data_IF_127280014104
#
_entry.id   IF_127280014104
#
_cell.length_a   1.000
_cell.length_b   1.000
_cell.length_c   1.000
_cell.angle_alpha   90.00
_cell.angle_beta   90.00
_cell.angle_gamma   90.00
#
_symmetry.space_group_name_H-M   'P 1'
#
loop_
_entity.id
_entity.type
_entity.pdbx_description
1 polymer ?
#
# COMPACT_ATOMS: atom_id res chain seq x y z
N UNK A 1 -63.94 65.81 -20.24
CA UNK A 1 -64.32 67.06 -21.67
C UNK A 1 -63.04 66.37 -22.37
N UNK A 2 -62.80 66.32 -23.95
CA UNK A 2 -62.66 66.17 -24.89
C UNK A 2 -60.41 66.13 -24.97
N UNK A 3 -60.16 65.13 -26.14
CA UNK A 3 -58.89 64.75 -26.20
C UNK A 3 -58.09 65.79 -27.28
N UNK A 4 -56.42 65.75 -27.21
CA UNK A 4 -55.77 66.18 -28.66
C UNK A 4 -54.73 65.00 -28.66
N UNK A 5 -54.94 64.26 -29.24
CA UNK A 5 -53.92 63.95 -30.68
C UNK A 5 -53.33 64.56 -31.41
N UNK A 6 -52.06 64.24 -31.24
CA UNK A 6 -50.70 65.26 -32.10
C UNK A 6 -49.61 64.18 -32.62
N UNK A 7 -49.98 63.46 -34.16
CA UNK A 7 -49.02 62.75 -34.57
C UNK A 7 -48.09 63.39 -35.09
N UNK A 8 -46.54 63.05 -34.42
CA UNK A 8 -45.86 63.53 -35.93
C UNK A 8 -44.86 62.60 -36.29
N UNK A 9 -45.04 62.37 -37.31
CA UNK A 9 -44.02 61.01 -38.14
C UNK A 9 -42.28 61.75 -38.24
N UNK A 10 -41.54 60.75 -37.74
CA UNK A 10 -40.19 60.88 -38.05
C UNK A 10 -39.59 59.99 -37.91
N UNK A 11 -39.32 59.27 -38.76
CA UNK A 11 -37.91 58.40 -39.51
C UNK A 11 -36.28 58.56 -38.87
N UNK A 12 -36.39 57.80 -38.43
CA UNK A 12 -34.82 57.51 -38.24
C UNK A 12 -34.49 56.53 -38.22
N UNK A 13 -34.11 55.47 -38.79
CA UNK A 13 -33.69 54.30 -39.62
C UNK A 13 -32.24 53.82 -39.18
N UNK A 14 -31.66 54.04 -38.03
CA UNK A 14 -30.19 53.72 -38.27
C UNK A 14 -29.95 53.22 -36.54
N UNK A 15 -28.49 51.93 -36.67
CA UNK A 15 -28.38 51.86 -35.28
C UNK A 15 -29.09 50.35 -35.01
N UNK A 16 -28.81 48.72 -34.79
CA UNK A 16 -27.43 48.61 -34.91
C UNK A 16 -27.92 46.96 -35.60
N UNK A 17 -26.94 46.25 -36.19
CA UNK A 17 -26.17 45.64 -36.67
C UNK A 17 -26.17 44.49 -35.55
N UNK A 18 -26.95 43.19 -35.24
CA UNK A 18 -26.50 41.78 -34.15
C UNK A 18 -26.84 40.78 -35.15
N UNK A 19 -26.34 39.88 -36.42
CA UNK A 19 -26.84 39.13 -36.50
C UNK A 19 -26.41 38.40 -35.65
N UNK A 20 -27.12 36.66 -36.02
CA UNK A 20 -26.99 35.48 -34.33
C UNK A 20 -25.72 35.22 -34.04
N UNK A 21 -25.94 34.61 -32.74
CA UNK A 21 -25.60 33.10 -32.44
C UNK A 21 -25.05 33.05 -31.06
N UNK A 22 -25.98 31.45 -30.87
CA UNK A 22 -25.79 31.14 -29.60
C UNK A 22 -24.58 30.76 -29.83
N UNK A 23 -23.75 31.68 -28.87
CA UNK A 23 -22.17 30.92 -28.76
C UNK A 23 -22.02 29.72 -27.63
N UNK A 24 -22.06 28.67 -27.79
CA UNK A 24 -22.44 27.82 -26.78
C UNK A 24 -20.80 27.97 -26.52
N UNK A 25 -20.99 28.44 -24.78
CA UNK A 25 -19.69 28.56 -24.08
C UNK A 25 -19.13 27.24 -24.00
N UNK A 26 -17.99 26.56 -24.77
CA UNK A 26 -17.24 25.53 -24.77
C UNK A 26 -16.45 25.36 -23.63
N UNK A 27 -16.30 24.81 -22.80
CA UNK A 27 -15.76 24.70 -21.22
C UNK A 27 -14.19 23.85 -21.78
N UNK A 28 -13.10 24.27 -21.12
CA UNK A 28 -12.17 23.01 -21.48
C UNK A 28 -11.02 22.94 -19.78
N UNK A 29 -11.19 21.60 -19.58
CA UNK A 29 -10.39 21.21 -18.51
C UNK A 29 -9.06 20.80 -18.97
N UNK A 30 -7.96 20.80 -18.28
CA UNK A 30 -6.77 20.35 -18.25
C UNK A 30 -7.14 19.10 -17.44
N UNK A 31 -6.67 17.41 -18.29
CA UNK A 31 -6.75 16.50 -17.52
C UNK A 31 -5.45 16.02 -16.73
N UNK A 32 -5.67 15.67 -15.44
CA UNK A 32 -4.43 15.50 -14.20
C UNK A 32 -3.98 14.51 -14.70
N UNK A 33 -3.84 13.55 -15.79
CA UNK A 33 -3.19 12.20 -15.90
C UNK A 33 -2.55 12.19 -16.85
N UNK A 34 -2.89 13.12 -17.94
CA UNK A 34 -1.82 13.34 -19.20
C UNK A 34 -1.55 14.56 -19.15
N UNK A 35 -2.01 15.68 -18.77
CA UNK A 35 -1.79 17.21 -18.79
C UNK A 35 -2.57 17.56 -20.11
N UNK A 36 -3.54 16.76 -20.65
CA UNK A 36 -3.92 17.13 -22.00
C UNK A 36 -5.46 18.57 -22.10
N UNK A 37 -5.61 18.86 -22.56
CA UNK A 37 -6.71 19.86 -22.58
C UNK A 37 -7.56 18.93 -23.81
N UNK A 38 -8.87 19.07 -22.69
CA UNK A 38 -10.04 18.40 -23.28
C UNK A 38 -11.28 19.42 -23.04
N UNK A 39 -11.52 20.18 -24.15
CA UNK A 39 -12.78 21.04 -24.46
C UNK A 39 -14.12 20.42 -24.77
N UNK A 40 -15.20 20.77 -23.87
CA UNK A 40 -16.39 20.23 -24.31
C UNK A 40 -17.64 21.07 -24.17
N UNK A 41 -18.78 20.59 -24.58
CA UNK A 41 -20.09 21.59 -24.28
C UNK A 41 -19.99 21.82 -22.54
N UNK A 42 -20.52 22.24 -22.29
CA UNK A 42 -21.02 22.64 -20.35
C UNK A 42 -22.37 21.89 -20.72
N UNK A 43 -22.25 20.89 -19.67
CA UNK A 43 -23.43 20.23 -19.44
C UNK A 43 -24.97 20.75 -19.14
N UNK A 44 -26.06 21.03 -19.19
CA UNK A 44 -26.97 21.69 -18.96
C UNK A 44 -27.50 20.99 -18.14
N UNK A 45 -27.74 21.71 -16.78
CA UNK A 45 -28.41 21.21 -15.40
C UNK A 45 -29.55 19.64 -15.55
N UNK A 46 -30.28 19.59 -17.00
CA UNK A 46 -30.79 18.55 -17.05
C UNK A 46 -29.94 17.41 -17.55
N UNK A 47 -29.06 17.82 -18.28
CA UNK A 47 -27.98 16.51 -18.59
C UNK A 47 -27.13 16.20 -17.24
N UNK A 48 -26.86 16.93 -16.51
CA UNK A 48 -25.92 16.30 -15.40
C UNK A 48 -27.16 15.98 -14.20
N UNK A 49 -28.21 16.35 -14.23
CA UNK A 49 -29.28 15.48 -13.28
C UNK A 49 -30.01 14.59 -14.16
N UNK A 50 -30.01 13.77 -15.43
CA UNK A 50 -30.17 12.79 -16.55
C UNK A 50 -28.48 11.81 -15.75
N UNK A 51 -27.65 12.53 -15.73
CA UNK A 51 -26.21 11.58 -15.16
C UNK A 51 -26.07 11.24 -13.96
N UNK A 52 -26.51 12.30 -13.05
CA UNK A 52 -26.60 12.00 -11.46
C UNK A 52 -28.10 11.08 -11.20
N UNK A 53 -29.17 11.19 -11.98
CA UNK A 53 -30.39 9.81 -11.83
C UNK A 53 -29.78 8.75 -12.36
N UNK A 54 -28.89 8.45 -13.39
CA UNK A 54 -28.74 7.32 -13.60
C UNK A 54 -27.34 6.88 -12.59
N UNK A 55 -26.75 7.28 -12.23
CA UNK A 55 -25.74 6.81 -11.16
C UNK A 55 -26.40 6.59 -10.31
N UNK A 56 -27.31 7.49 -9.50
CA UNK A 56 -28.59 6.98 -8.13
C UNK A 56 -29.26 5.61 -8.91
N UNK A 57 -29.52 5.64 -9.31
CA UNK A 57 -30.26 4.32 -10.36
C UNK A 57 -29.75 3.10 -10.24
N UNK A 58 -28.11 3.13 -10.84
CA UNK A 58 -27.24 2.52 -10.90
C UNK A 58 -27.16 2.15 -9.15
N UNK A 59 -26.55 3.21 -8.10
CA UNK A 59 -26.77 2.69 -6.43
C UNK A 59 -27.52 2.15 -6.14
N UNK A 60 -29.08 2.84 -6.26
CA UNK A 60 -29.68 1.99 -5.68
C UNK A 60 -30.30 0.76 -6.20
N UNK A 61 -29.65 -0.04 -7.25
CA UNK A 61 -29.70 -1.16 -7.80
C UNK A 61 -28.81 -2.23 -7.21
N UNK A 62 -27.55 -1.32 -6.80
CA UNK A 62 -26.40 -1.94 -5.75
C UNK A 62 -26.79 -2.48 -4.43
N UNK A 63 -27.95 -1.59 -4.11
CA UNK A 63 -29.19 -1.54 -2.55
C UNK A 63 -29.99 -2.42 -2.38
N UNK A 64 -30.17 -3.86 -3.41
CA UNK A 64 -31.03 -4.50 -3.01
C UNK A 64 -30.30 -5.32 -2.23
N UNK A 65 -29.96 -4.91 -1.14
CA UNK A 65 -29.79 -6.11 0.25
C UNK A 65 -29.14 -6.66 0.21
N UNK A 66 -28.44 -7.00 -1.26
CA UNK A 66 -27.56 -8.58 -1.87
C UNK A 66 -26.47 -7.82 -1.74
N UNK A 67 -26.32 -7.01 -0.54
CA UNK A 67 -24.59 -7.13 -0.11
C UNK A 67 -24.57 -7.44 1.55
N UNK A 68 -25.40 -7.96 1.98
CA UNK A 68 -25.72 -8.25 3.55
C UNK A 68 -25.83 -9.41 3.55
N UNK A 69 -25.33 -10.31 3.13
CA UNK A 69 -24.60 -11.98 3.28
C UNK A 69 -23.37 -12.18 3.46
N UNK A 70 -21.86 -11.15 3.09
CA UNK A 70 -21.06 -11.82 2.72
C UNK A 70 -19.56 -10.96 3.11
N UNK A 71 -19.79 -10.29 3.78
CA UNK A 71 -18.55 -10.45 5.25
C UNK A 71 -18.87 -11.55 5.76
N UNK A 72 -18.04 -12.47 5.73
CA UNK A 72 -18.20 -13.71 6.77
C UNK A 72 -16.93 -13.35 7.71
N UNK A 73 -17.87 -13.01 8.57
CA UNK A 73 -17.45 -12.34 9.83
C UNK A 73 -17.26 -13.38 10.98
N UNK A 74 -17.29 -14.53 10.59
CA UNK A 74 -17.48 -16.11 11.30
C UNK A 74 -16.01 -15.52 12.48
N UNK A 75 -16.08 -16.12 13.42
CA UNK A 75 -14.88 -16.58 13.91
C UNK A 75 -13.70 -17.20 13.82
N UNK A 76 -14.12 -18.14 12.84
CA UNK A 76 -12.75 -18.33 11.73
C UNK A 76 -11.77 -17.37 10.60
N UNK A 77 -13.03 -16.86 10.19
CA UNK A 77 -12.37 -15.23 9.15
C UNK A 77 -11.15 -14.96 10.38
N UNK A 78 -11.57 -14.27 10.89
CA UNK A 78 -10.58 -13.43 12.73
C UNK A 78 -10.12 -14.04 12.80
N UNK A 79 -10.08 -15.39 12.96
CA UNK A 79 -8.58 -16.84 13.98
C UNK A 79 -7.91 -16.87 12.37
N UNK A 80 -8.37 -16.88 11.04
CA UNK A 80 -7.23 -17.24 10.24
C UNK A 80 -6.29 -15.89 9.59
N UNK A 81 -6.84 -14.33 10.26
CA UNK A 81 -6.31 -13.30 9.92
C UNK A 81 -5.74 -13.22 11.18
N UNK A 82 -5.61 -13.18 12.35
CA UNK A 82 -4.62 -13.42 13.19
C UNK A 82 -3.18 -14.47 13.09
N UNK A 83 -4.00 -15.51 12.52
CA UNK A 83 -2.70 -16.53 12.78
C UNK A 83 -1.73 -15.80 11.48
N UNK A 84 -2.72 -15.53 10.28
CA UNK A 84 -1.82 -14.69 8.98
C UNK A 84 -0.93 -13.60 9.84
N UNK A 85 -1.19 -13.21 10.44
CA UNK A 85 -0.25 -11.87 10.97
C UNK A 85 1.04 -12.20 11.82
N UNK A 86 0.34 -13.20 13.06
CA UNK A 86 1.29 -13.99 13.74
C UNK A 86 2.39 -14.48 12.86
N UNK A 87 2.34 -15.08 12.27
CA UNK A 87 3.12 -15.75 11.38
C UNK A 87 3.76 -15.19 10.51
N UNK A 88 3.59 -13.82 9.80
CA UNK A 88 3.80 -12.83 9.10
C UNK A 88 4.99 -11.76 10.03
N UNK A 89 4.81 -11.83 11.31
CA UNK A 89 5.68 -11.39 12.16
C UNK A 89 6.84 -12.09 12.38
N UNK A 90 6.54 -13.20 12.81
CA UNK A 90 7.76 -14.32 12.80
C UNK A 90 9.10 -14.49 11.92
N UNK A 91 7.91 -14.13 10.49
CA UNK A 91 9.07 -14.06 9.59
C UNK A 91 9.48 -12.47 9.41
N UNK A 92 9.39 -11.65 9.88
CA UNK A 92 10.15 -9.95 10.31
C UNK A 92 11.13 -10.51 11.12
N UNK A 93 10.95 -11.06 12.23
CA UNK A 93 11.60 -11.46 13.41
C UNK A 93 12.94 -11.97 13.08
N UNK A 94 12.55 -13.28 12.37
CA UNK A 94 13.63 -14.39 12.21
C UNK A 94 14.50 -14.01 10.73
N UNK A 95 13.82 -13.94 9.92
CA UNK A 95 14.38 -13.57 8.46
C UNK A 95 14.29 -11.90 7.97
N UNK A 96 13.86 -11.40 8.86
CA UNK A 96 14.19 -9.76 8.39
C UNK A 96 13.14 -9.34 7.37
N UNK A 97 11.87 -10.12 7.07
CA UNK A 97 11.02 -10.07 5.21
C UNK A 97 9.66 -10.19 5.70
N UNK A 98 8.65 -9.99 5.27
CA UNK A 98 7.08 -10.63 5.14
C UNK A 98 7.51 -11.93 4.32
N UNK A 99 6.64 -12.60 4.98
CA UNK A 99 6.60 -14.15 4.14
C UNK A 99 5.39 -13.88 3.01
N UNK A 100 5.86 -14.96 2.47
CA UNK A 100 5.07 -15.08 0.70
C UNK A 100 3.40 -15.60 1.26
N UNK A 101 3.23 -15.40 0.52
CA UNK A 101 1.50 -15.47 0.48
C UNK A 101 1.09 -17.27 1.12
N UNK A 102 2.28 -18.31 0.25
CA UNK A 102 2.96 -19.34 0.17
C UNK A 102 2.51 -20.42 1.48
N UNK A 103 4.11 -19.49 1.69
CA UNK A 103 4.75 -19.71 3.14
C UNK A 103 4.00 -19.46 4.50
N UNK A 104 3.40 -18.34 4.36
CA UNK A 104 2.33 -17.81 5.24
C UNK A 104 1.05 -18.81 5.15
N UNK A 105 0.57 -19.81 4.03
CA UNK A 105 -1.03 -20.49 4.65
C UNK A 105 0.12 -21.78 4.70
N UNK A 106 0.74 -22.01 4.24
CA UNK A 106 1.62 -23.09 5.17
C UNK A 106 1.67 -23.91 6.43
N UNK A 107 2.59 -22.46 7.12
CA UNK A 107 2.29 -23.05 8.54
C UNK A 107 0.92 -22.36 9.48
N UNK A 108 0.08 -21.35 8.92
CA UNK A 108 -1.09 -21.23 9.01
C UNK A 108 -2.15 -22.68 9.13
N UNK A 109 -1.93 -23.58 8.24
CA UNK A 109 -3.19 -24.34 7.86
C UNK A 109 -2.75 -25.42 9.11
N UNK A 110 -1.28 -25.73 9.31
CA UNK A 110 -0.37 -26.99 10.70
C UNK A 110 -1.53 -25.90 11.75
N UNK A 111 -0.98 -24.76 11.98
CA UNK A 111 -1.45 -23.84 13.28
C UNK A 111 -3.11 -24.08 13.36
N UNK A 112 -3.68 -24.19 12.67
CA UNK A 112 -5.53 -24.26 12.59
C UNK A 112 -5.31 -25.46 12.79
N UNK A 113 -4.87 -26.91 12.10
CA UNK A 113 -5.33 -28.02 12.31
C UNK A 113 -5.03 -28.41 14.19
N UNK A 114 -4.46 -27.67 14.38
CA UNK A 114 -3.55 -28.07 16.22
C UNK A 114 -2.64 -28.47 15.97
N UNK A 115 -2.23 -29.08 14.61
CA UNK A 115 -0.64 -29.81 14.70
C UNK A 115 0.63 -29.32 15.44
N UNK A 116 0.45 -27.64 14.88
CA UNK A 116 1.71 -26.65 15.11
C UNK A 116 1.35 -25.94 16.49
N UNK A 117 2.56 -25.17 17.22
CA UNK A 117 2.71 -24.67 17.80
C UNK A 117 3.04 -22.86 16.77
N UNK A 118 3.03 -21.27 17.10
CA UNK A 118 3.81 -20.59 16.60
C UNK A 118 5.50 -20.68 17.24
N UNK A 119 6.01 -21.67 18.60
CA UNK A 119 7.27 -21.69 18.77
C UNK A 119 8.13 -22.70 17.65
N UNK A 120 7.31 -23.79 17.21
CA UNK A 120 7.46 -24.71 16.35
C UNK A 120 7.59 -23.82 15.10
N UNK A 121 6.71 -22.88 14.71
CA UNK A 121 6.89 -22.32 13.32
C UNK A 121 8.37 -20.95 13.20
N UNK A 122 8.57 -20.92 14.65
CA UNK A 122 9.63 -20.44 14.94
C UNK A 122 10.79 -20.88 14.60
N UNK A 123 10.93 -21.76 15.33
CA UNK A 123 11.98 -22.81 15.09
C UNK A 123 12.64 -23.40 13.65
N UNK A 124 11.61 -23.64 12.71
CA UNK A 124 11.81 -23.99 11.53
C UNK A 124 12.57 -22.71 10.92
N UNK A 125 11.65 -21.85 11.00
CA UNK A 125 12.04 -20.30 10.09
C UNK A 125 13.44 -20.26 10.67
N UNK A 126 13.90 -20.45 12.01
CA UNK A 126 15.10 -20.46 12.74
C UNK A 126 16.50 -21.27 12.21
N UNK A 127 16.16 -22.18 11.98
CA UNK A 127 16.73 -23.70 11.47
C UNK A 127 16.76 -23.41 9.89
N UNK A 128 16.17 -22.73 9.35
CA UNK A 128 16.25 -22.71 7.96
C UNK A 128 17.15 -22.03 6.96
N UNK A 129 17.40 -22.93 5.79
CA UNK A 129 19.10 -22.47 5.05
C UNK A 129 18.84 -20.99 4.79
N UNK A 130 17.61 -20.31 4.52
CA UNK A 130 17.37 -18.62 4.83
C UNK A 130 17.74 -18.37 5.62
N UNK A 131 17.27 -18.46 7.06
CA UNK A 131 18.51 -18.11 8.30
C UNK A 131 19.44 -17.84 8.02
N UNK A 132 20.13 -19.19 7.79
CA UNK A 132 21.64 -19.10 7.93
C UNK A 132 22.02 -17.85 6.90
N UNK A 133 21.14 -18.29 5.33
CA UNK A 133 22.16 -16.59 5.02
C UNK A 133 22.28 -15.50 5.14
N UNK A 134 20.81 -15.11 6.24
CA UNK A 134 20.73 -13.92 6.87
C UNK A 134 22.22 -13.65 7.79
N UNK A 135 21.94 -14.46 8.73
CA UNK A 135 23.10 -14.61 9.34
C UNK A 135 24.59 -14.22 8.85
N UNK A 136 24.57 -15.12 7.74
CA UNK A 136 25.83 -15.00 7.45
C UNK A 136 26.00 -13.26 6.55
N UNK A 137 24.67 -12.98 6.11
CA UNK A 137 24.91 -11.46 5.50
C UNK A 137 25.08 -10.43 6.70
N UNK A 138 24.72 -10.46 7.93
CA UNK A 138 24.72 -9.60 8.80
C UNK A 138 26.45 -9.97 9.24
N UNK A 139 27.56 -10.86 9.47
CA UNK A 139 28.89 -11.22 9.54
C UNK A 139 29.60 -10.60 8.44
N UNK A 140 29.31 -10.77 6.69
CA UNK A 140 29.72 -10.12 5.99
C UNK A 140 29.83 -8.67 5.84
N UNK A 141 28.17 -8.01 6.39
CA UNK A 141 28.46 -6.02 6.32
C UNK A 141 28.91 -5.68 7.72
N UNK A 142 29.22 -6.52 8.70
CA UNK A 142 29.35 -6.14 10.36
C UNK A 142 31.17 -6.62 10.48
N UNK A 143 31.55 -7.81 10.22
CA UNK A 143 32.76 -8.64 10.42
C UNK A 143 33.68 -8.81 9.45
N UNK A 144 32.84 -8.69 7.74
CA UNK A 144 33.77 -8.24 6.37
C UNK A 144 34.07 -9.96 6.18
N UNK A 145 33.45 -11.03 6.90
CA UNK A 145 33.86 -12.42 7.03
C UNK A 145 32.23 -13.20 6.81
N UNK A 146 32.34 -14.45 6.29
CA UNK A 146 31.27 -15.34 6.57
C UNK A 146 30.98 -16.11 8.26
N UNK A 147 30.01 -16.39 8.83
CA UNK A 147 29.77 -16.95 10.06
C UNK A 147 30.48 -18.20 9.93
N UNK A 148 31.60 -18.46 11.01
CA UNK A 148 32.11 -19.83 11.33
C UNK A 148 30.69 -20.51 12.35
N UNK A 149 31.45 -21.87 11.94
CA UNK A 149 30.21 -22.84 12.23
C UNK A 149 29.40 -22.83 13.98
N UNK A 150 30.15 -22.14 14.75
CA UNK A 150 30.03 -22.13 16.21
C UNK A 150 29.21 -20.67 16.33
N UNK A 151 29.26 -19.38 15.87
CA UNK A 151 28.72 -18.66 15.92
C UNK A 151 26.87 -18.83 14.50
N UNK A 152 27.22 -19.48 13.38
CA UNK A 152 25.63 -19.67 13.03
C UNK A 152 25.13 -20.41 13.65
N UNK A 153 25.45 -21.32 14.48
CA UNK A 153 24.34 -22.58 15.71
C UNK A 153 23.97 -21.67 16.80
N UNK A 154 25.06 -20.75 17.20
CA UNK A 154 24.75 -19.66 18.50
C UNK A 154 23.32 -18.75 17.84
N UNK A 155 23.61 -18.26 17.03
CA UNK A 155 22.78 -17.25 16.22
C UNK A 155 21.24 -17.79 16.22
N UNK A 156 21.60 -19.13 15.34
CA UNK A 156 20.37 -20.08 14.85
C UNK A 156 19.54 -20.00 16.46
N UNK A 157 20.30 -20.82 17.58
CA UNK A 157 19.66 -21.02 18.70
C UNK A 157 18.75 -19.71 19.36
N UNK A 158 19.74 -18.76 19.35
CA UNK A 158 19.49 -17.32 19.39
C UNK A 158 17.93 -16.69 19.13
N UNK A 159 17.78 -17.25 17.87
CA UNK A 159 16.34 -16.99 16.86
C UNK A 159 15.52 -18.01 17.29
N UNK A 160 15.45 -19.19 17.95
CA UNK A 160 14.68 -20.65 18.45
C UNK A 160 14.06 -19.78 19.26
N UNK A 161 15.07 -18.82 20.35
CA UNK A 161 14.67 -18.64 21.54
C UNK A 161 13.94 -17.74 21.19
N UNK A 162 13.52 -16.11 20.52
CA UNK A 162 12.65 -15.64 20.77
C UNK A 162 13.59 -14.38 20.20
N UNK A 163 15.17 -14.09 19.61
CA UNK A 163 15.84 -12.91 19.53
C UNK A 163 15.30 -12.73 17.51
N UNK A 164 15.03 -11.15 17.51
CA UNK A 164 15.03 -11.05 16.08
C UNK A 164 16.61 -11.07 15.40
N UNK A 165 16.26 -11.11 14.28
CA UNK A 165 17.71 -10.67 13.33
C UNK A 165 17.92 -9.69 13.79
N UNK A 166 17.39 -8.42 13.82
CA UNK A 166 17.77 -6.78 14.26
C UNK A 166 18.51 -6.74 15.68
N UNK A 167 17.94 -7.94 16.80
CA UNK A 167 19.03 -8.15 18.22
C UNK A 167 19.96 -8.65 17.80
N UNK A 168 20.02 -9.67 16.80
CA UNK A 168 21.31 -10.44 15.94
C UNK A 168 22.25 -9.65 15.64
N UNK A 169 21.79 -8.29 14.87
CA UNK A 169 22.41 -7.38 14.47
C UNK A 169 23.45 -6.55 15.48
N UNK A 170 22.63 -5.85 16.06
CA UNK A 170 22.88 -5.41 17.52
C UNK A 170 23.77 -6.04 17.98
N UNK A 171 23.82 -7.16 18.78
CA UNK A 171 24.77 -8.41 19.63
C UNK A 171 26.37 -8.06 18.63
N UNK A 172 26.21 -8.55 17.05
CA UNK A 172 27.16 -8.69 16.65
C UNK A 172 27.75 -7.60 16.79
N UNK A 173 27.52 -6.49 15.95
CA UNK A 173 27.97 -5.01 16.58
C UNK A 173 28.57 -4.64 17.68
N UNK A 174 28.11 -4.75 18.88
CA UNK A 174 28.45 -4.65 20.14
C UNK A 174 29.51 -6.25 20.46
N UNK A 175 29.66 -7.33 20.11
CA UNK A 175 30.58 -7.85 20.15
C UNK A 175 31.99 -7.70 20.29
N UNK A 176 32.86 -8.49 21.09
CA UNK A 176 34.38 -8.66 21.12
C UNK A 176 34.64 -8.55 19.84
N UNK A 177 34.30 -9.07 19.10
CA UNK A 177 34.70 -9.44 17.52
C UNK A 177 34.59 -8.16 16.59
N UNK A 178 33.37 -7.60 16.73
CA UNK A 178 33.38 -6.57 15.89
C UNK A 178 34.74 -4.89 16.43
N UNK A 179 34.99 -5.02 17.78
CA UNK A 179 35.45 -4.58 18.87
C UNK A 179 37.28 -4.62 18.02
N UNK A 180 37.64 -6.43 17.96
CA UNK A 180 39.10 -6.56 17.67
C UNK A 180 38.40 -6.30 15.80
N UNK A 181 38.05 -6.32 15.07
CA UNK A 181 37.98 -6.19 13.51
C UNK A 181 37.85 -4.43 13.31
N UNK A 182 37.30 -3.94 14.16
CA UNK A 182 37.74 -2.50 14.10
C UNK A 182 38.78 -2.07 14.44
N UNK A 183 39.62 -2.41 14.89
CA UNK A 183 40.89 -2.03 15.88
C UNK A 183 42.49 -2.96 14.82
N UNK A 184 41.84 -4.18 14.48
CA UNK A 184 43.02 -4.83 13.75
C UNK A 184 42.63 -4.04 12.04
N UNK A 185 41.96 -3.28 11.58
CA UNK A 185 41.85 -2.44 10.71
C UNK A 185 42.89 -1.32 10.74
N UNK A 186 43.25 -0.94 11.85
CA UNK A 186 43.74 0.21 12.19
C UNK A 186 45.46 -0.08 11.68
N UNK A 187 45.75 -1.09 11.80
CA UNK A 187 47.14 -1.30 12.05
C UNK A 187 47.78 -1.41 10.17
N UNK A 188 47.12 -1.35 8.98
CA UNK A 188 47.75 -1.46 8.14
C UNK A 188 47.80 -0.54 7.27
N UNK A 189 48.02 1.23 7.65
CA UNK A 189 48.62 1.73 6.72
C UNK A 189 50.32 1.98 7.65
N UNK A 190 51.50 1.29 7.17
CA UNK A 190 52.57 1.93 7.13
C UNK A 190 53.27 1.73 5.84
N UNK A 191 53.65 2.66 4.86
CA UNK A 191 54.50 3.09 4.27
C UNK A 191 54.30 2.46 2.72
#
# INVERSE_FOLDING_TARGET
MKPILLTITGLIMTTALAAPAQAQRRYCIVSEYNSEVVCGRRATEREVEWYNRRYDRRERRRDDGRYDRRYDNSRDTRRRDYVYREINDLYRDVLGRSGDRRGIRTYADRILSGDWDYAKVRRELAGSREARERINQLYREILRRDADRDGLRTYQKNLERGWSLERVRRDLLESDEARRSRAGGRIRRRF
#
